data_IF_631073274556
#
_entry.id   IF_631073274556
#
_cell.length_a   1.000
_cell.length_b   1.000
_cell.length_c   1.000
_cell.angle_alpha   90.00
_cell.angle_beta   90.00
_cell.angle_gamma   90.00
#
_symmetry.space_group_name_H-M   'P 1'
#
loop_
_entity.id
_entity.type
_entity.pdbx_description
1 polymer ?
#
# COMPACT_ATOMS: atom_id res chain seq x y z
N UNK A 1 -6.28 52.22 1.30
CA UNK A 1 -5.69 51.27 2.24
C UNK A 1 -6.47 49.66 2.86
N UNK A 2 -6.17 49.16 2.27
CA UNK A 2 -5.79 47.37 3.31
C UNK A 2 -5.15 46.52 2.50
N UNK A 3 -4.25 46.00 3.50
CA UNK A 3 -3.26 45.73 3.11
C UNK A 3 -4.18 44.09 3.73
N UNK A 4 -3.86 43.11 3.39
CA UNK A 4 -3.81 41.62 3.82
C UNK A 4 -3.42 40.29 3.08
N UNK A 5 -2.20 40.24 3.91
CA UNK A 5 -1.38 38.51 3.34
C UNK A 5 -1.31 37.80 2.16
N UNK A 6 -0.10 38.39 1.52
CA UNK A 6 0.83 36.73 0.78
C UNK A 6 0.63 35.57 1.21
N UNK A 7 0.84 34.91 0.96
CA UNK A 7 0.57 33.60 1.25
C UNK A 7 1.80 32.85 0.07
N UNK A 8 2.93 32.85 0.90
CA UNK A 8 4.37 32.28 0.32
C UNK A 8 3.96 30.55 -0.02
N UNK A 9 4.55 30.25 -1.01
CA UNK A 9 3.96 28.77 -1.96
C UNK A 9 4.28 27.52 -0.68
N UNK A 10 3.31 27.04 -0.72
CA UNK A 10 3.35 25.38 -0.09
C UNK A 10 4.70 24.62 -0.79
N UNK A 11 5.54 24.52 -0.35
CA UNK A 11 6.85 23.87 -1.34
C UNK A 11 6.46 22.20 -1.42
N UNK A 12 6.65 21.55 -2.72
CA UNK A 12 6.62 20.50 -2.84
C UNK A 12 7.29 19.60 -1.83
N UNK A 13 6.81 18.96 -1.18
CA UNK A 13 7.30 17.48 -0.71
C UNK A 13 7.25 16.57 -2.21
N UNK A 14 8.60 16.27 -3.11
CA UNK A 14 8.32 15.34 -3.60
C UNK A 14 8.57 13.67 -2.82
N UNK A 15 7.87 12.71 -3.16
CA UNK A 15 7.89 11.80 -3.26
C UNK A 15 7.42 10.95 -2.49
N UNK A 16 6.10 10.59 -2.24
CA UNK A 16 5.26 9.15 -2.84
C UNK A 16 3.44 8.82 -2.53
N UNK A 17 2.85 9.95 -3.32
CA UNK A 17 1.59 9.19 -4.12
C UNK A 17 1.46 9.18 -5.39
N UNK A 18 1.30 7.87 -5.73
CA UNK A 18 0.99 8.17 -7.25
C UNK A 18 0.35 6.31 -7.04
N UNK A 19 -0.91 5.76 -6.74
CA UNK A 19 -2.19 5.27 -7.29
C UNK A 19 -2.13 4.65 -8.82
N UNK A 20 -1.67 3.65 -9.13
CA UNK A 20 -1.99 3.23 -10.81
C UNK A 20 -3.59 4.00 -11.09
N UNK A 21 -3.61 4.92 -12.19
CA UNK A 21 -4.52 5.66 -12.53
C UNK A 21 -5.34 4.24 -13.53
N UNK A 22 -7.34 4.12 -12.76
CA UNK A 22 -7.47 3.15 -13.54
C UNK A 22 -8.57 1.92 -12.30
N UNK A 23 -8.44 2.03 -11.24
CA UNK A 23 -9.00 1.18 -10.34
C UNK A 23 -10.32 2.02 -9.71
N UNK A 24 -11.45 0.74 -10.22
CA UNK A 24 -12.89 1.61 -9.83
C UNK A 24 -12.79 0.87 -8.32
N UNK A 25 -12.07 0.73 -7.81
CA UNK A 25 -11.95 0.25 -6.42
C UNK A 25 -12.71 1.47 -5.23
N UNK A 26 -13.43 1.93 -4.82
CA UNK A 26 -13.60 2.98 -4.16
C UNK A 26 -12.63 2.96 -3.37
N UNK A 27 -11.35 3.46 -3.15
CA UNK A 27 -10.73 3.98 -2.10
C UNK A 27 -11.29 3.66 -0.80
N UNK A 28 -11.16 2.96 -0.03
CA UNK A 28 -11.70 3.08 1.35
C UNK A 28 -10.79 3.91 2.50
N UNK A 29 -11.20 4.86 3.05
CA UNK A 29 -10.65 5.64 4.10
C UNK A 29 -9.23 5.02 4.48
N UNK A 30 -8.23 6.08 4.25
CA UNK A 30 -7.23 5.42 4.69
C UNK A 30 -6.66 3.89 4.38
N UNK A 31 -6.98 3.45 3.15
CA UNK A 31 -6.27 2.13 2.79
C UNK A 31 -6.00 2.64 1.45
N UNK A 32 -5.00 2.60 0.73
CA UNK A 32 -4.46 2.54 -0.62
C UNK A 32 -3.66 1.06 -1.01
N UNK A 33 -4.20 1.01 -2.04
CA UNK A 33 -3.09 0.16 -3.40
C UNK A 33 -2.42 0.05 -3.67
N UNK A 34 -0.80 -0.23 -3.54
CA UNK A 34 0.72 0.38 -4.28
C UNK A 34 0.13 -1.24 -5.09
N UNK A 35 0.87 -0.84 -6.90
CA UNK A 35 0.77 -1.29 -7.63
C UNK A 35 2.06 -1.05 -8.15
N UNK A 36 2.94 -2.23 -8.91
CA UNK A 36 4.06 -2.27 -9.64
C UNK A 36 4.29 -3.04 -10.52
N UNK A 37 4.23 -2.62 -11.84
CA UNK A 37 4.74 -3.38 -13.20
C UNK A 37 5.99 -3.32 -13.48
N UNK A 38 5.91 -4.91 -13.62
CA UNK A 38 7.70 -5.91 -13.78
C UNK A 38 7.43 -5.92 -14.72
N UNK A 39 7.90 -5.44 -15.80
CA UNK A 39 8.15 -5.56 -17.47
C UNK A 39 9.36 -6.70 -17.76
N UNK A 40 10.48 -7.27 -16.78
CA UNK A 40 11.65 -7.53 -17.12
C UNK A 40 11.32 -9.03 -16.84
N UNK A 41 11.51 -10.05 -17.80
CA UNK A 41 10.93 -11.88 -17.52
C UNK A 41 11.87 -12.02 -15.88
N UNK A 42 13.23 -11.29 -15.97
CA UNK A 42 13.73 -11.83 -14.60
C UNK A 42 12.90 -11.26 -13.56
N UNK A 43 13.13 -10.15 -13.73
CA UNK A 43 12.15 -9.20 -12.54
C UNK A 43 10.62 -10.13 -12.20
N UNK A 44 10.29 -10.73 -13.14
CA UNK A 44 8.82 -11.36 -13.36
C UNK A 44 9.46 -12.31 -12.04
N UNK A 45 10.01 -13.37 -12.22
CA UNK A 45 10.30 -14.52 -11.43
C UNK A 45 11.07 -13.59 -9.67
N UNK A 46 11.67 -13.00 -9.81
CA UNK A 46 11.91 -12.60 -8.06
C UNK A 46 10.79 -11.60 -7.68
N UNK A 47 9.89 -10.95 -8.60
CA UNK A 47 8.60 -10.59 -7.92
C UNK A 47 7.93 -11.83 -7.62
N UNK A 48 7.72 -12.84 -8.12
CA UNK A 48 6.54 -13.83 -7.91
C UNK A 48 7.74 -14.85 -6.41
N UNK A 49 9.00 -15.29 -6.54
CA UNK A 49 9.67 -15.16 -5.11
C UNK A 49 9.09 -14.77 -4.16
N UNK A 50 9.39 -13.20 -4.20
CA UNK A 50 9.07 -12.09 -2.84
C UNK A 50 8.15 -12.08 -2.42
N UNK A 51 6.81 -11.87 -3.39
CA UNK A 51 5.30 -11.36 -3.35
C UNK A 51 4.85 -12.91 -2.49
N UNK A 52 5.01 -13.87 -3.71
CA UNK A 52 5.13 -15.61 -2.84
C UNK A 52 5.71 -15.92 -1.39
N UNK A 53 6.54 -15.36 -0.86
CA UNK A 53 7.46 -16.28 0.01
C UNK A 53 6.61 -15.53 1.37
N UNK A 54 5.98 -15.84 2.24
CA UNK A 54 5.97 -15.84 3.37
C UNK A 54 6.88 -15.47 4.44
N UNK A 55 7.84 -16.56 4.68
CA UNK A 55 9.10 -15.96 5.05
C UNK A 55 10.31 -15.11 5.08
N UNK A 56 10.31 -14.96 3.50
CA UNK A 56 11.02 -14.02 3.26
C UNK A 56 10.84 -12.80 3.55
N UNK A 57 9.21 -12.78 2.80
CA UNK A 57 8.94 -11.31 2.76
C UNK A 57 8.77 -10.40 4.30
N UNK A 58 8.09 -11.33 5.30
CA UNK A 58 7.68 -11.06 6.93
C UNK A 58 9.29 -10.42 7.63
N UNK A 59 10.35 -11.44 7.18
CA UNK A 59 11.42 -11.56 7.72
C UNK A 59 12.49 -10.16 7.48
N UNK A 60 12.43 -10.21 5.67
CA UNK A 60 13.70 -9.20 5.02
C UNK A 60 13.01 -8.00 4.31
N UNK A 61 12.08 -8.81 3.26
CA UNK A 61 10.80 -7.55 2.22
C UNK A 61 10.13 -6.46 3.12
N UNK A 62 9.71 -6.60 4.26
CA UNK A 62 8.65 -5.75 5.16
C UNK A 62 9.83 -4.85 5.62
N UNK A 63 10.47 -5.35 6.79
CA UNK A 63 11.90 -4.59 7.23
C UNK A 63 12.02 -3.73 6.52
N UNK A 64 12.75 -4.06 5.65
CA UNK A 64 13.41 -3.15 4.39
C UNK A 64 12.47 -1.98 3.67
N UNK A 65 11.81 -2.21 3.34
CA UNK A 65 10.56 -1.19 2.71
C UNK A 65 10.00 -0.45 4.24
N UNK A 66 10.23 -0.45 4.98
CA UNK A 66 9.67 0.23 6.43
C UNK A 66 11.20 1.51 6.61
N UNK A 67 12.22 0.66 6.38
CA UNK A 67 13.40 1.53 6.65
C UNK A 67 13.55 2.26 5.71
N UNK A 68 13.30 2.15 4.30
CA UNK A 68 13.80 2.64 3.38
C UNK A 68 12.32 3.73 3.15
N UNK A 69 11.33 3.46 3.32
CA UNK A 69 10.35 4.73 3.50
C UNK A 69 10.56 5.74 4.25
N UNK A 70 10.73 5.33 5.98
CA UNK A 70 11.08 6.32 7.24
C UNK A 70 12.77 6.69 6.35
N UNK A 71 13.80 6.42 5.67
CA UNK A 71 14.63 7.12 5.58
C UNK A 71 14.19 8.40 4.34
N UNK A 72 13.40 8.10 3.93
CA UNK A 72 12.84 9.21 2.81
C UNK A 72 11.59 10.50 4.03
N UNK A 73 11.81 10.07 4.94
CA UNK A 73 10.62 10.71 6.02
C UNK A 73 9.19 10.39 5.64
N UNK A 74 9.53 9.01 5.19
CA UNK A 74 7.64 8.76 4.80
C UNK A 74 7.18 7.86 6.44
N UNK A 75 6.53 8.26 6.86
CA UNK A 75 5.89 7.74 8.80
C UNK A 75 4.60 7.50 8.12
N UNK A 76 3.75 7.96 7.92
CA UNK A 76 2.56 7.76 7.84
C UNK A 76 1.63 7.04 7.17
N UNK A 77 2.88 5.72 6.59
CA UNK A 77 2.18 4.50 5.72
C UNK A 77 2.47 3.40 7.04
N UNK A 78 1.91 2.40 7.33
CA UNK A 78 1.99 1.14 7.87
C UNK A 78 1.47 0.07 6.67
N UNK A 79 2.22 -0.74 6.84
CA UNK A 79 2.18 -1.85 6.18
C UNK A 79 1.03 -2.93 6.98
N UNK A 80 -0.02 -3.49 6.88
CA UNK A 80 -0.63 -4.71 7.25
C UNK A 80 0.34 -5.74 7.76
N UNK A 81 0.11 -6.42 8.62
CA UNK A 81 1.03 -7.76 9.45
C UNK A 81 0.56 -9.02 8.73
N UNK A 82 -0.35 -8.93 8.17
CA UNK A 82 -1.44 -10.19 7.37
C UNK A 82 -2.03 -9.72 6.48
N UNK A 83 -3.23 -10.61 5.85
CA UNK A 83 -4.46 -10.69 5.29
C UNK A 83 -5.41 -9.53 6.32
N UNK A 84 -6.34 -8.94 6.10
CA UNK A 84 -7.06 -7.90 6.66
C UNK A 84 -8.54 -8.15 5.96
N UNK A 85 -9.66 -7.40 6.86
CA UNK A 85 -10.66 -6.95 6.20
C UNK A 85 -10.90 -5.31 6.49
N UNK A 86 -11.30 -4.45 5.35
CA UNK A 86 -11.86 -3.31 5.63
C UNK A 86 -12.93 -3.23 5.71
N UNK A 87 -13.99 -2.15 5.97
CA UNK A 87 -14.75 -1.28 5.55
C UNK A 87 -14.93 -0.68 4.92
N UNK A 88 -16.27 0.56 4.92
CA UNK A 88 -15.96 1.34 3.84
C UNK A 88 -15.62 2.62 4.48
N UNK A 89 -15.86 2.69 5.96
CA UNK A 89 -15.31 4.28 6.71
C UNK A 89 -14.20 3.82 7.06
N UNK A 90 -13.20 2.76 6.60
CA UNK A 90 -12.06 2.94 6.57
C UNK A 90 -10.81 1.67 7.87
N UNK A 91 -11.93 1.06 8.65
CA UNK A 91 -11.84 0.26 9.70
C UNK A 91 -11.05 -0.98 9.48
N UNK A 92 -10.27 -1.46 9.76
CA UNK A 92 -9.42 -3.11 9.23
C UNK A 92 -9.53 -3.74 10.88
N UNK A 93 -9.47 -4.71 10.49
CA UNK A 93 -9.65 -6.03 11.57
C UNK A 93 -8.46 -7.24 10.35
N UNK A 94 -7.73 -7.44 11.47
CA UNK A 94 -6.74 -8.66 11.16
C UNK A 94 -7.50 -9.91 10.72
N UNK A 95 -7.04 -11.00 9.49
CA UNK A 95 -7.76 -11.66 9.15
C UNK A 95 -6.66 -13.29 9.72
N UNK A 96 -7.23 -14.26 10.02
CA UNK A 96 -8.69 -14.85 9.77
C UNK A 96 -9.32 -14.25 11.21
N UNK A 97 -11.17 -13.87 10.55
CA UNK A 97 -12.05 -13.54 11.83
C UNK A 97 -12.73 -15.09 11.99
N UNK A 98 -13.30 -15.38 13.12
CA UNK A 98 -14.56 -16.13 13.62
C UNK A 98 -15.31 -15.23 12.57
N UNK A 99 -16.10 -14.57 12.73
CA UNK A 99 -17.17 -13.88 12.38
C UNK A 99 -17.02 -12.87 11.61
N UNK A 100 -17.17 -12.60 9.67
CA UNK A 100 -16.72 -11.37 9.39
C UNK A 100 -17.90 -10.52 9.54
N UNK A 101 -18.01 -9.19 10.43
CA UNK A 101 -18.95 -8.13 10.33
C UNK A 101 -19.61 -7.72 9.13
N UNK A 102 -20.70 -7.49 9.24
CA UNK A 102 -21.30 -7.10 7.83
C UNK A 102 -20.26 -5.58 7.45
N UNK A 103 -20.47 -5.73 5.98
CA UNK A 103 -19.57 -4.33 5.60
C UNK A 103 -18.48 -4.48 5.33
N UNK A 104 -17.48 -5.89 5.89
CA UNK A 104 -16.22 -5.81 5.68
C UNK A 104 -16.42 -6.84 4.43
N UNK A 105 -14.58 -6.57 3.43
CA UNK A 105 -14.50 -6.95 2.79
C UNK A 105 -13.14 -7.61 3.15
N UNK A 106 -12.81 -8.42 2.24
CA UNK A 106 -11.39 -9.48 2.46
C UNK A 106 -10.36 -9.11 1.53
N UNK A 107 -9.37 -8.35 2.05
CA UNK A 107 -7.91 -7.59 1.04
C UNK A 107 -6.53 -8.66 1.64
N UNK A 108 -6.47 -9.33 0.83
CA UNK A 108 -5.03 -10.32 0.60
C UNK A 108 -3.98 -9.05 0.77
N UNK A 109 -3.07 -9.30 1.62
CA UNK A 109 -1.92 -8.17 2.10
C UNK A 109 -1.52 -7.57 1.20
N UNK A 110 -0.79 -8.66 -0.26
CA UNK A 110 0.12 -8.44 -1.12
C UNK A 110 -0.54 -9.95 -2.23
N UNK A 111 -0.01 -9.72 -3.26
CA UNK A 111 -0.34 -10.39 -4.73
C UNK A 111 0.72 -10.12 -5.58
N UNK A 112 1.16 -11.34 -6.50
CA UNK A 112 2.12 -10.85 -7.64
C UNK A 112 0.71 -11.91 -8.83
N UNK A 113 0.42 -11.13 -9.75
CA UNK A 113 -0.05 -12.09 -11.05
C UNK A 113 1.10 -11.73 -12.09
N UNK A 114 1.66 -13.02 -12.26
CA UNK A 114 2.88 -13.62 -13.31
C UNK A 114 2.46 -13.46 -15.07
N UNK A 115 0.94 -13.35 -15.19
CA UNK A 115 0.65 -13.20 -16.61
C UNK A 115 0.91 -11.32 -16.85
N UNK A 116 0.25 -10.61 -15.83
CA UNK A 116 0.66 -9.26 -16.78
C UNK A 116 1.69 -8.91 -15.81
N UNK A 117 2.35 -9.24 -14.87
CA UNK A 117 3.25 -8.77 -14.20
C UNK A 117 3.44 -7.65 -13.03
N UNK A 118 1.83 -7.97 -12.65
CA UNK A 118 1.79 -6.86 -11.74
C UNK A 118 1.64 -7.23 -10.26
N UNK A 119 2.91 -6.77 -9.28
CA UNK A 119 2.67 -7.21 -8.18
C UNK A 119 2.04 -5.79 -7.45
N UNK A 120 1.05 -6.25 -6.54
CA UNK A 120 0.53 -5.30 -5.41
C UNK A 120 0.89 -5.43 -4.29
N UNK A 121 0.52 -4.39 -3.48
CA UNK A 121 0.45 -4.46 -1.70
C UNK A 121 -0.26 -3.92 -1.42
N UNK A 122 -1.60 -3.34 -0.28
CA UNK A 122 -1.78 -2.64 0.89
C UNK A 122 -1.22 -2.35 1.52
N UNK A 123 -1.72 -1.03 1.74
CA UNK A 123 -0.91 0.04 2.63
C UNK A 123 -2.22 0.44 3.71
N UNK A 124 -1.45 0.85 4.45
CA UNK A 124 -2.58 1.99 5.49
C UNK A 124 -1.93 3.02 5.75
N UNK A 125 -3.02 4.51 5.29
CA UNK A 125 -2.54 6.00 5.28
C UNK A 125 -2.99 6.37 6.62
N UNK A 126 -2.01 6.98 7.52
CA UNK A 126 -2.73 7.75 8.46
C UNK A 126 -2.43 8.98 8.07
#
# INVERSE_FOLDING_TARGET
MTATSAATPAARTSGLYTVPLGSNETLRRGVAKLQFKVTSPVMKKVAAYVFGSKGFWDKVALPSAVRALRAKGITNIRFPAGNFYANSAGVLKQAPLAKVPAGFKYYPRKGFDPVTGIAFLWVVVS
#
